data_IF_140597158817
#
_entry.id   IF_140597158817
#
_cell.length_a   1.000
_cell.length_b   1.000
_cell.length_c   1.000
_cell.angle_alpha   90.00
_cell.angle_beta   90.00
_cell.angle_gamma   90.00
#
_symmetry.space_group_name_H-M   'P 1'
#
loop_
_entity.id
_entity.type
_entity.pdbx_description
1 polymer ?
#
# COMPACT_ATOMS: atom_id res chain seq x y z
N UNK A 1 29.18 12.72 54.16
CA UNK A 1 29.34 14.03 53.23
C UNK A 1 27.83 13.79 52.77
N UNK A 2 26.58 14.70 52.99
CA UNK A 2 25.90 14.73 52.51
C UNK A 2 25.79 16.03 51.58
N UNK A 3 24.96 15.49 50.24
CA UNK A 3 25.18 16.15 49.14
C UNK A 3 23.22 16.80 49.01
N UNK A 4 23.17 17.55 49.41
CA UNK A 4 21.88 18.35 49.40
C UNK A 4 21.76 18.93 47.83
N UNK A 5 20.90 18.29 47.12
CA UNK A 5 20.24 19.08 45.74
C UNK A 5 18.27 19.15 46.16
N UNK A 6 19.07 20.83 46.10
CA UNK A 6 17.43 21.86 46.06
C UNK A 6 16.93 21.47 45.03
N UNK A 7 15.39 21.42 44.90
CA UNK A 7 14.72 21.14 43.70
C UNK A 7 14.29 22.99 43.92
N UNK A 8 13.84 23.68 43.11
CA UNK A 8 13.71 24.65 42.73
C UNK A 8 12.10 25.21 42.03
N UNK A 9 11.17 25.49 42.76
CA UNK A 9 10.01 25.99 42.18
C UNK A 9 10.31 26.85 40.80
N UNK A 10 9.68 26.50 39.57
CA UNK A 10 9.38 27.44 38.57
C UNK A 10 8.20 27.21 37.85
N UNK A 11 7.21 27.04 38.47
CA UNK A 11 5.66 27.30 37.42
C UNK A 11 5.18 28.65 37.53
N UNK A 12 5.97 28.71 36.00
CA UNK A 12 5.47 29.66 35.29
C UNK A 12 6.24 30.39 34.05
N UNK A 13 5.56 29.99 32.65
CA UNK A 13 5.52 31.02 31.39
C UNK A 13 5.16 30.02 30.22
N UNK A 14 4.73 30.59 29.51
CA UNK A 14 4.96 30.47 28.55
C UNK A 14 3.86 29.58 26.91
N UNK A 15 2.24 29.11 26.95
CA UNK A 15 1.89 28.76 25.64
C UNK A 15 1.97 30.29 24.89
N UNK A 16 3.42 30.38 23.78
CA UNK A 16 3.21 31.01 22.93
C UNK A 16 2.64 30.01 22.01
N UNK A 17 1.40 30.46 21.24
CA UNK A 17 0.66 30.25 19.97
C UNK A 17 2.12 30.77 18.53
N UNK A 18 2.52 29.75 17.93
CA UNK A 18 2.97 29.84 17.23
C UNK A 18 2.31 29.64 15.79
N UNK A 19 2.29 30.83 15.35
CA UNK A 19 1.77 30.99 13.61
C UNK A 19 2.06 30.51 13.13
N UNK A 20 1.92 29.16 12.09
CA UNK A 20 1.98 28.73 11.13
C UNK A 20 1.23 28.54 10.15
N UNK A 21 0.89 29.41 8.93
CA UNK A 21 0.45 29.32 7.70
C UNK A 21 0.11 28.15 7.07
N UNK A 22 -0.63 27.75 7.00
CA UNK A 22 -1.30 26.35 6.31
C UNK A 22 -1.51 26.30 5.20
N UNK A 23 -1.22 26.31 3.68
CA UNK A 23 -1.64 26.38 2.39
C UNK A 23 -2.94 26.14 1.99
N UNK A 24 -3.43 26.72 1.38
CA UNK A 24 -4.98 26.46 1.07
C UNK A 24 -5.05 24.74 0.22
N UNK A 25 -6.11 24.43 0.28
CA UNK A 25 -6.66 23.30 0.29
C UNK A 25 -8.20 23.57 0.40
N UNK A 26 -9.07 22.53 -1.03
CA UNK A 26 -10.54 23.61 -1.69
C UNK A 26 -11.34 23.48 -0.42
N UNK A 27 -12.07 23.88 -0.33
CA UNK A 27 -13.46 24.73 0.61
C UNK A 27 -14.71 22.93 0.04
N UNK A 28 -14.75 22.21 0.55
CA UNK A 28 -15.84 21.25 0.30
C UNK A 28 -17.25 21.68 1.65
N UNK A 29 -18.35 21.84 0.33
CA UNK A 29 -19.64 22.70 1.20
C UNK A 29 -19.70 21.66 2.66
N UNK A 30 -19.55 22.42 3.83
CA UNK A 30 -20.26 21.85 4.56
C UNK A 30 -21.36 22.75 4.92
N UNK A 31 -22.86 22.03 4.65
CA UNK A 31 -23.72 22.57 5.40
C UNK A 31 -23.80 22.22 6.91
N UNK A 32 -23.87 23.70 7.18
CA UNK A 32 -24.03 23.83 8.70
C UNK A 32 -25.60 24.03 9.28
N UNK A 33 -25.95 22.82 9.55
CA UNK A 33 -27.65 22.74 9.98
C UNK A 33 -27.73 22.88 11.65
N UNK A 34 -27.50 24.20 11.88
CA UNK A 34 -28.21 24.90 13.16
C UNK A 34 -29.03 26.19 12.53
N UNK A 35 -30.17 26.09 12.34
CA UNK A 35 -30.90 27.08 12.04
C UNK A 35 -31.56 27.29 13.32
N UNK A 36 -31.05 28.41 14.53
CA UNK A 36 -31.50 29.01 16.00
C UNK A 36 -33.19 29.20 15.21
N UNK A 37 -34.46 28.71 15.68
CA UNK A 37 -35.32 28.80 15.43
C UNK A 37 -35.78 30.13 16.81
N UNK A 38 -35.80 31.33 15.81
CA UNK A 38 -36.63 32.45 16.58
C UNK A 38 -38.30 32.13 17.22
N UNK A 39 -37.94 32.28 18.50
CA UNK A 39 -39.34 31.70 18.61
C UNK A 39 -40.35 33.10 17.74
N UNK A 40 -41.12 33.03 17.28
CA UNK A 40 -41.93 33.66 16.59
C UNK A 40 -42.90 34.38 17.95
N UNK A 41 -42.38 35.70 17.33
CA UNK A 41 -43.41 36.65 18.14
C UNK A 41 -44.68 36.43 18.28
N UNK A 42 -45.52 36.93 19.20
CA UNK A 42 -46.84 36.32 19.01
C UNK A 42 -47.90 37.03 17.77
N UNK A 43 -48.51 36.09 16.88
CA UNK A 43 -48.85 36.73 15.92
C UNK A 43 -50.02 37.39 16.32
N UNK A 44 -50.07 38.90 16.31
CA UNK A 44 -51.13 39.80 16.68
C UNK A 44 -51.74 39.42 14.91
N UNK A 45 -53.04 39.07 14.88
CA UNK A 45 -53.99 39.62 13.63
C UNK A 45 -54.71 40.78 13.75
N UNK A 46 -54.43 41.46 12.69
CA UNK A 46 -55.14 42.58 12.36
C UNK A 46 -56.73 42.02 11.89
N UNK A 47 -57.83 42.52 12.44
CA UNK A 47 -58.97 42.27 12.21
C UNK A 47 -59.62 42.67 10.60
N UNK A 48 -58.43 43.40 9.81
CA UNK A 48 -58.40 43.86 8.84
C UNK A 48 -58.30 43.06 7.46
N UNK A 49 -57.47 42.01 8.08
CA UNK A 49 -56.72 41.07 7.59
C UNK A 49 -57.60 39.81 7.21
N UNK A 50 -58.50 39.48 7.67
CA UNK A 50 -59.70 38.66 7.96
C UNK A 50 -60.46 38.44 6.83
N UNK A 51 -61.00 37.85 6.46
CA UNK A 51 -62.31 37.82 5.33
C UNK A 51 -63.37 37.93 5.66
N UNK A 52 -64.60 39.29 5.06
CA UNK A 52 -65.95 40.02 5.89
C UNK A 52 -66.70 39.49 6.93
N UNK A 53 -66.79 38.04 6.43
CA UNK A 53 -67.64 37.32 7.75
C UNK A 53 -66.86 36.91 8.98
N UNK A 54 -65.68 36.62 8.76
CA UNK A 54 -65.12 36.53 9.92
C UNK A 54 -64.58 37.84 11.19
N UNK A 55 -64.52 38.88 10.05
CA UNK A 55 -64.47 40.67 10.73
C UNK A 55 -65.63 40.91 11.76
N UNK A 56 -66.69 40.44 11.22
CA UNK A 56 -68.05 41.07 12.21
C UNK A 56 -67.74 40.09 13.67
N UNK A 57 -67.55 38.14 13.37
CA UNK A 57 -66.76 37.63 14.66
C UNK A 57 -66.05 38.08 15.77
N UNK A 58 -64.72 38.60 14.53
CA UNK A 58 -63.58 39.04 15.15
C UNK A 58 -63.83 39.92 16.54
N UNK A 59 -64.86 41.38 15.85
CA UNK A 59 -64.70 42.70 15.92
C UNK A 59 -65.56 42.12 17.58
N UNK A 60 -66.32 41.19 17.54
CA UNK A 60 -67.00 41.34 19.08
C UNK A 60 -66.26 40.12 20.43
N UNK A 61 -64.94 39.63 19.68
CA UNK A 61 -63.59 39.35 21.04
C UNK A 61 -62.60 40.25 20.76
N UNK A 62 -62.38 41.51 20.21
CA UNK A 62 -61.73 43.13 20.39
C UNK A 62 -62.27 43.41 21.67
N UNK A 63 -61.82 42.77 22.61
CA UNK A 63 -62.31 43.29 23.61
C UNK A 63 -62.27 44.81 24.40
N UNK A 64 -60.55 45.05 23.78
CA UNK A 64 -59.92 46.49 23.99
C UNK A 64 -60.07 47.57 22.75
N UNK A 65 -60.41 47.09 21.78
CA UNK A 65 -61.00 47.59 20.49
C UNK A 65 -59.71 48.28 19.81
N UNK A 66 -59.00 47.52 19.69
CA UNK A 66 -57.34 48.06 19.27
C UNK A 66 -57.57 47.87 17.98
N UNK A 67 -58.42 46.83 17.42
CA UNK A 67 -58.59 46.73 15.85
C UNK A 67 -57.59 45.47 15.27
N UNK A 68 -57.64 44.66 16.41
CA UNK A 68 -56.21 43.11 16.22
C UNK A 68 -56.65 42.45 17.33
N UNK A 69 -56.73 41.03 17.01
CA UNK A 69 -56.47 40.41 18.10
C UNK A 69 -55.77 39.22 18.93
N UNK A 70 -55.55 39.75 20.16
CA UNK A 70 -54.56 38.72 21.02
C UNK A 70 -54.97 37.76 20.86
N UNK A 71 -53.59 37.02 21.79
CA UNK A 71 -53.62 35.32 21.33
C UNK A 71 -54.73 34.62 21.89
N UNK A 72 -55.60 35.05 22.74
CA UNK A 72 -56.51 34.64 23.95
C UNK A 72 -57.75 35.32 23.19
N UNK A 73 -58.05 36.44 22.34
CA UNK A 73 -59.38 36.80 21.90
C UNK A 73 -59.41 36.06 20.62
N UNK A 74 -57.99 35.85 19.99
CA UNK A 74 -57.93 35.08 18.95
C UNK A 74 -58.45 33.13 19.11
N UNK A 75 -57.93 32.89 20.52
CA UNK A 75 -58.54 31.60 20.84
C UNK A 75 -59.60 31.75 21.08
N UNK A 76 -60.26 32.56 21.93
CA UNK A 76 -61.67 32.38 22.48
C UNK A 76 -62.94 32.64 21.06
N UNK A 77 -62.78 33.18 20.10
CA UNK A 77 -63.25 33.33 18.74
C UNK A 77 -63.20 31.64 18.08
N UNK A 78 -61.85 31.26 18.11
CA UNK A 78 -61.83 29.61 17.57
C UNK A 78 -62.47 28.95 18.92
N UNK A 79 -63.22 28.76 19.62
CA UNK A 79 -63.80 27.80 20.88
C UNK A 79 -65.42 28.36 20.47
N UNK A 80 -66.27 29.84 19.96
CA UNK A 80 -66.75 29.85 19.22
C UNK A 80 -67.52 29.21 18.61
N UNK A 81 -68.33 28.39 18.94
CA UNK A 81 -68.89 27.88 16.93
C UNK A 81 -70.17 28.10 17.05
N UNK A 82 -70.98 29.38 17.66
CA UNK A 82 -72.23 29.09 16.97
C UNK A 82 -71.70 30.87 16.70
N UNK A 83 -71.11 31.54 16.77
CA UNK A 83 -70.85 33.27 16.20
C UNK A 83 -71.84 33.82 16.83
N UNK A 84 -72.30 33.74 18.32
CA UNK A 84 -73.05 34.41 18.73
C UNK A 84 -71.85 35.75 19.88
N UNK A 85 -70.39 35.21 19.71
CA UNK A 85 -69.53 35.76 20.93
C UNK A 85 -69.73 35.83 22.41
N UNK A 86 -70.57 35.32 22.88
CA UNK A 86 -70.43 34.11 24.04
C UNK A 86 -69.84 32.82 24.24
N UNK A 87 -69.15 32.09 25.77
CA UNK A 87 -68.67 30.84 25.35
C UNK A 87 -69.40 30.17 26.42
N UNK A 88 -70.44 29.19 25.14
CA UNK A 88 -71.05 28.23 26.21
C UNK A 88 -70.75 27.68 27.31
N UNK A 89 -71.27 26.85 28.29
CA UNK A 89 -71.12 25.97 29.24
C UNK A 89 -70.15 24.86 28.73
N UNK A 90 -70.59 24.55 27.55
CA UNK A 90 -70.06 23.09 27.15
C UNK A 90 -68.75 23.74 26.28
N UNK A 91 -68.83 24.22 25.52
CA UNK A 91 -67.03 25.57 24.87
C UNK A 91 -66.48 25.89 26.11
N UNK A 92 -66.50 26.02 27.27
CA UNK A 92 -65.81 26.53 28.47
C UNK A 92 -65.48 25.24 29.30
N UNK A 93 -66.19 24.11 29.06
CA UNK A 93 -65.85 22.96 29.76
C UNK A 93 -64.65 22.37 28.42
N UNK A 94 -65.15 22.09 27.09
CA UNK A 94 -64.06 21.92 25.98
C UNK A 94 -62.32 22.99 26.64
N UNK A 95 -62.50 24.19 26.61
CA UNK A 95 -61.28 24.43 27.24
C UNK A 95 -60.70 24.09 28.11
N UNK A 96 -61.60 24.10 29.53
CA UNK A 96 -60.50 23.37 30.64
C UNK A 96 -60.58 22.19 30.24
N UNK A 97 -60.70 21.41 29.78
CA UNK A 97 -60.28 19.83 29.59
C UNK A 97 -59.27 19.31 28.74
N UNK A 98 -59.15 20.57 27.49
CA UNK A 98 -57.96 20.45 26.90
C UNK A 98 -56.73 21.08 27.39
N UNK A 99 -57.12 22.17 28.61
CA UNK A 99 -56.01 22.70 29.37
C UNK A 99 -55.48 22.03 30.71
N UNK A 100 -56.25 20.47 30.89
CA UNK A 100 -55.75 19.53 31.89
C UNK A 100 -55.32 18.82 31.26
N UNK A 101 -55.36 18.57 29.93
CA UNK A 101 -54.44 17.33 29.24
C UNK A 101 -53.21 17.75 28.59
N UNK A 102 -53.40 18.96 28.55
CA UNK A 102 -51.91 19.93 28.15
C UNK A 102 -51.08 20.09 29.51
N UNK A 103 -52.08 20.08 30.63
CA UNK A 103 -51.13 20.26 32.00
C UNK A 103 -50.30 18.59 32.33
N UNK A 104 -50.88 17.40 31.89
CA UNK A 104 -50.92 16.44 32.05
C UNK A 104 -48.96 16.15 31.34
N UNK A 105 -49.19 16.45 29.63
CA UNK A 105 -47.94 16.34 29.19
C UNK A 105 -46.77 17.21 29.43
N UNK A 106 -47.13 18.68 30.24
CA UNK A 106 -45.85 19.20 30.82
C UNK A 106 -44.97 18.24 31.92
N UNK A 107 -45.60 17.78 32.56
CA UNK A 107 -44.97 16.60 33.39
C UNK A 107 -44.20 15.44 33.19
N UNK A 108 -44.54 15.13 31.57
CA UNK A 108 -43.87 14.00 30.90
C UNK A 108 -42.74 14.93 30.43
N UNK A 109 -42.84 15.93 29.84
CA UNK A 109 -41.71 17.02 29.30
C UNK A 109 -40.90 17.11 30.06
N UNK A 110 -41.07 17.33 31.54
CA UNK A 110 -40.01 17.79 32.37
C UNK A 110 -39.63 16.68 33.15
N UNK A 111 -39.86 15.35 32.62
CA UNK A 111 -39.12 13.66 32.68
C UNK A 111 -38.00 13.83 31.56
N UNK A 112 -38.20 14.11 30.56
CA UNK A 112 -37.79 13.79 29.25
C UNK A 112 -36.48 15.02 29.50
N UNK A 113 -36.81 16.29 29.84
CA UNK A 113 -35.54 17.22 29.97
C UNK A 113 -34.74 17.14 30.71
N UNK A 114 -34.95 16.48 31.79
CA UNK A 114 -34.01 15.61 33.01
C UNK A 114 -33.38 14.69 32.60
N UNK A 115 -33.58 13.77 32.17
CA UNK A 115 -33.35 12.82 30.90
C UNK A 115 -32.16 13.43 30.35
N UNK A 116 -32.21 14.39 29.06
CA UNK A 116 -31.64 14.72 28.23
C UNK A 116 -30.47 15.20 28.93
N UNK A 117 -30.68 16.42 29.97
CA UNK A 117 -29.72 16.87 30.65
C UNK A 117 -28.67 15.80 31.09
N UNK A 118 -29.08 14.75 31.72
CA UNK A 118 -28.53 13.76 32.58
C UNK A 118 -27.39 12.99 31.57
N UNK A 119 -28.11 12.44 30.22
CA UNK A 119 -27.60 12.35 29.43
C UNK A 119 -25.88 13.09 28.76
N UNK A 120 -26.48 14.01 28.69
CA UNK A 120 -25.47 15.05 27.98
C UNK A 120 -24.25 15.08 28.79
N UNK A 121 -24.75 15.21 30.13
CA UNK A 121 -23.74 15.15 31.18
C UNK A 121 -22.69 13.50 30.98
N UNK A 122 -23.32 12.64 31.45
CA UNK A 122 -22.73 11.36 30.66
C UNK A 122 -21.84 11.15 29.16
N UNK A 123 -22.25 11.84 28.58
CA UNK A 123 -21.46 11.92 27.33
C UNK A 123 -20.24 12.73 27.73
N UNK A 124 -20.38 14.24 28.19
CA UNK A 124 -19.16 14.93 28.07
C UNK A 124 -18.25 14.40 28.61
N UNK A 125 -18.78 13.54 30.26
CA UNK A 125 -17.74 12.69 31.42
C UNK A 125 -17.05 11.44 30.50
N UNK A 126 -17.49 11.23 29.28
CA UNK A 126 -16.96 9.91 28.27
C UNK A 126 -15.95 10.07 27.31
N UNK A 127 -16.02 11.42 27.16
CA UNK A 127 -14.97 12.31 26.07
C UNK A 127 -14.29 13.02 27.25
N UNK A 128 -14.53 12.99 28.04
CA UNK A 128 -13.07 13.86 29.51
C UNK A 128 -12.10 12.28 29.96
N UNK A 129 -12.63 11.28 29.87
CA UNK A 129 -12.07 9.90 29.91
C UNK A 129 -11.61 9.62 28.99
N UNK A 130 -11.93 9.85 27.89
CA UNK A 130 -10.97 9.21 26.55
C UNK A 130 -9.81 10.30 26.86
N UNK A 131 -10.01 11.36 26.97
CA UNK A 131 -8.79 12.58 26.85
C UNK A 131 -7.54 12.31 27.83
N UNK A 132 -7.99 11.50 29.38
CA UNK A 132 -6.93 11.06 30.40
C UNK A 132 -6.51 10.20 29.47
N UNK A 133 -7.14 9.05 29.29
CA UNK A 133 -6.64 8.08 28.72
C UNK A 133 -5.16 7.95 27.61
N UNK A 134 -5.73 9.02 26.89
CA UNK A 134 -4.86 9.77 25.64
C UNK A 134 -3.24 10.30 26.03
N UNK A 135 -3.74 11.10 27.57
CA UNK A 135 -2.77 11.93 27.94
C UNK A 135 -1.55 10.80 28.93
N UNK A 136 -2.26 9.99 29.04
CA UNK A 136 -1.19 9.00 30.24
C UNK A 136 -0.82 8.32 28.96
N UNK A 137 -1.33 7.37 27.98
CA UNK A 137 -0.16 6.99 27.31
C UNK A 137 0.91 7.55 26.35
N UNK A 138 0.50 8.84 26.36
CA UNK A 138 1.83 10.01 25.68
C UNK A 138 2.68 10.21 26.74
N UNK A 139 2.39 9.90 27.69
CA UNK A 139 3.79 9.93 29.21
C UNK A 139 4.57 8.62 28.65
N UNK A 140 3.99 7.66 28.67
CA UNK A 140 4.91 6.17 28.88
C UNK A 140 5.20 6.60 27.51
N UNK A 141 5.38 7.07 26.59
CA UNK A 141 5.75 6.91 24.98
C UNK A 141 6.80 8.01 24.65
N UNK A 142 8.39 7.13 24.54
CA UNK A 142 8.72 8.07 23.81
C UNK A 142 8.74 7.98 22.59
N UNK A 143 8.99 8.47 21.51
CA UNK A 143 9.44 8.78 20.32
C UNK A 143 11.18 9.04 20.34
N UNK A 144 11.80 7.89 19.59
CA UNK A 144 13.07 7.91 19.01
C UNK A 144 13.00 8.56 17.71
N UNK A 145 13.91 9.66 17.97
CA UNK A 145 13.54 10.60 16.84
C UNK A 145 14.99 10.08 15.94
N UNK A 146 15.47 9.28 15.67
CA UNK A 146 16.50 8.59 15.19
C UNK A 146 16.28 7.25 14.70
N UNK A 147 15.20 6.42 15.05
CA UNK A 147 14.63 5.51 14.36
C UNK A 147 13.11 5.32 13.82
N UNK A 148 12.37 6.42 14.85
CA UNK A 148 10.76 6.98 14.44
C UNK A 148 10.37 5.92 14.98
N UNK A 149 10.69 5.26 15.82
CA UNK A 149 10.19 4.12 16.87
C UNK A 149 9.66 4.64 18.24
N UNK A 150 7.89 4.31 18.53
CA UNK A 150 8.01 4.89 19.90
C UNK A 150 7.98 3.25 20.85
N UNK A 151 8.89 3.78 21.48
CA UNK A 151 9.49 3.06 22.72
C UNK A 151 8.54 3.41 24.19
N UNK A 152 8.33 2.13 25.09
CA UNK A 152 7.95 2.07 26.11
C UNK A 152 8.91 2.80 27.25
N UNK A 153 8.44 4.39 27.92
CA UNK A 153 9.34 4.99 28.91
C UNK A 153 9.54 3.77 30.26
N UNK A 154 11.02 3.32 30.48
CA UNK A 154 11.02 2.25 31.21
C UNK A 154 11.67 1.07 30.51
N UNK A 155 10.59 0.23 29.65
CA UNK A 155 11.39 -0.61 28.59
C UNK A 155 12.29 -0.79 27.62
N UNK A 156 12.90 -0.92 26.73
CA UNK A 156 13.16 -0.91 25.52
C UNK A 156 12.92 -1.32 24.29
N UNK A 157 11.61 -1.71 24.84
CA UNK A 157 10.56 -2.34 23.84
C UNK A 157 9.47 -1.18 23.21
N UNK A 158 9.45 -1.61 21.95
CA UNK A 158 9.12 -0.74 20.86
C UNK A 158 7.27 -0.68 20.92
N UNK A 159 6.59 0.13 21.11
CA UNK A 159 4.90 0.22 21.06
C UNK A 159 4.02 0.50 19.71
N UNK A 160 4.57 -0.47 18.63
CA UNK A 160 3.19 -0.39 17.25
C UNK A 160 2.23 -0.83 17.47
N UNK A 161 1.12 0.14 17.61
CA UNK A 161 -0.63 -0.30 17.54
C UNK A 161 -1.02 -1.08 15.86
N UNK A 162 0.08 -0.52 15.47
CA UNK A 162 0.26 -2.00 13.78
C UNK A 162 1.33 -2.88 14.15
N UNK A 163 1.61 -4.05 14.04
CA UNK A 163 2.71 -4.95 14.16
C UNK A 163 3.57 -4.22 13.26
N UNK A 164 4.45 -4.03 13.34
CA UNK A 164 5.50 -3.06 13.01
C UNK A 164 5.98 -4.38 12.35
N UNK A 165 6.31 -4.13 11.03
CA UNK A 165 6.61 -4.97 10.15
C UNK A 165 7.71 -4.93 10.27
N UNK A 166 7.93 -6.40 10.37
CA UNK A 166 9.08 -7.06 10.22
C UNK A 166 10.11 -7.35 9.31
N UNK A 167 11.54 -6.69 9.17
CA UNK A 167 12.43 -6.49 8.25
C UNK A 167 13.14 -7.52 8.52
N UNK A 168 13.54 -8.08 6.93
CA UNK A 168 14.77 -9.01 7.17
C UNK A 168 15.31 -8.30 6.02
N UNK A 169 16.87 -8.44 6.49
CA UNK A 169 17.58 -8.10 5.53
C UNK A 169 17.89 -9.40 4.48
N UNK A 170 17.83 -9.29 3.10
CA UNK A 170 18.65 -10.44 2.37
C UNK A 170 19.77 -10.17 1.87
N UNK A 171 20.91 -10.88 1.69
CA UNK A 171 21.81 -10.56 1.34
C UNK A 171 21.98 -11.03 -0.61
N UNK A 172 23.15 -10.11 -0.98
CA UNK A 172 23.43 -10.20 -2.34
C UNK A 172 24.38 -11.32 -2.64
N UNK A 173 24.49 -12.34 -3.26
CA UNK A 173 24.94 -13.35 -3.94
C UNK A 173 26.21 -12.94 -4.55
N UNK A 174 27.07 -13.55 -4.54
CA UNK A 174 28.90 -13.45 -5.04
C UNK A 174 28.23 -13.54 -6.56
N UNK A 175 29.11 -13.71 -7.44
CA UNK A 175 28.91 -13.73 -8.84
C UNK A 175 29.27 -15.33 -8.99
N UNK A 176 29.59 -16.09 -8.69
CA UNK A 176 30.39 -17.42 -8.73
C UNK A 176 28.88 -17.91 -8.11
N UNK A 177 28.53 -18.85 -7.07
CA UNK A 177 27.47 -18.81 -6.19
C UNK A 177 26.15 -18.80 -7.04
N UNK A 178 26.32 -17.27 -7.57
CA UNK A 178 25.06 -17.17 -9.13
C UNK A 178 25.03 -18.01 -10.33
N UNK A 179 26.15 -17.89 -10.96
CA UNK A 179 26.65 -18.44 -12.03
C UNK A 179 26.36 -19.73 -11.59
N UNK A 180 26.84 -21.06 -10.89
CA UNK A 180 26.40 -21.96 -9.87
C UNK A 180 24.33 -22.85 -10.09
N UNK A 181 24.05 -21.51 -9.45
CA UNK A 181 23.03 -21.67 -9.69
C UNK A 181 21.99 -21.52 -10.35
N UNK A 182 22.64 -20.41 -11.39
CA UNK A 182 21.66 -20.34 -12.86
C UNK A 182 21.85 -21.92 -13.32
N UNK A 183 23.23 -22.01 -13.41
CA UNK A 183 23.33 -23.37 -14.04
C UNK A 183 22.90 -24.35 -13.97
N UNK A 184 22.67 -24.96 -12.44
CA UNK A 184 21.96 -25.68 -11.75
C UNK A 184 19.93 -25.82 -12.08
N UNK A 185 19.37 -24.89 -12.27
CA UNK A 185 17.99 -24.16 -12.63
C UNK A 185 17.91 -24.30 -13.85
N UNK A 186 19.00 -24.12 -15.04
CA UNK A 186 18.61 -24.06 -16.61
C UNK A 186 18.42 -25.93 -16.46
N UNK A 187 19.72 -26.22 -15.96
CA UNK A 187 19.87 -27.84 -16.36
C UNK A 187 18.84 -28.72 -15.61
N UNK A 188 18.57 -28.47 -14.56
CA UNK A 188 17.17 -28.87 -13.97
C UNK A 188 15.82 -28.96 -14.59
N UNK A 189 15.40 -27.56 -15.69
CA UNK A 189 14.40 -27.13 -16.25
C UNK A 189 14.67 -28.21 -17.78
N UNK A 190 15.81 -28.21 -17.66
CA UNK A 190 16.27 -29.00 -19.36
C UNK A 190 16.02 -30.12 -19.15
N UNK A 191 15.98 -30.93 -18.40
CA UNK A 191 16.02 -32.54 -17.75
C UNK A 191 14.55 -32.65 -17.29
N UNK A 192 13.97 -32.04 -16.58
CA UNK A 192 12.47 -32.17 -16.60
C UNK A 192 12.17 -30.66 -16.15
N UNK A 193 11.14 -30.27 -17.85
CA UNK A 193 10.48 -29.02 -17.63
C UNK A 193 9.59 -28.24 -16.64
N UNK A 194 8.97 -30.03 -16.12
CA UNK A 194 7.97 -29.63 -15.44
C UNK A 194 8.62 -29.99 -13.94
N UNK A 195 9.46 -30.54 -13.88
CA UNK A 195 10.24 -30.92 -12.57
C UNK A 195 10.15 -29.71 -11.28
N UNK A 196 11.02 -29.92 -10.26
CA UNK A 196 11.38 -29.20 -8.91
C UNK A 196 11.33 -27.62 -9.21
N UNK A 197 11.65 -27.30 -10.22
CA UNK A 197 12.16 -25.80 -10.58
C UNK A 197 11.01 -25.18 -11.92
N UNK A 198 10.09 -25.72 -11.99
CA UNK A 198 9.25 -24.96 -13.22
C UNK A 198 8.45 -24.21 -12.46
N UNK A 199 8.55 -23.77 -11.24
CA UNK A 199 7.83 -22.60 -10.81
C UNK A 199 8.58 -21.81 -11.08
N UNK A 200 9.67 -21.81 -11.33
CA UNK A 200 10.73 -20.60 -11.66
C UNK A 200 10.72 -19.57 -13.40
N UNK A 201 9.54 -20.53 -14.28
CA UNK A 201 9.06 -19.67 -15.17
C UNK A 201 8.07 -19.04 -15.33
N UNK A 202 8.22 -17.42 -15.06
CA UNK A 202 7.58 -16.26 -15.62
C UNK A 202 6.55 -16.53 -16.36
N UNK A 203 5.05 -16.31 -16.03
CA UNK A 203 3.94 -16.03 -17.06
C UNK A 203 2.96 -17.26 -16.65
N UNK A 204 2.15 -17.31 -17.83
CA UNK A 204 0.88 -18.25 -17.36
C UNK A 204 0.98 -19.62 -17.81
N UNK A 205 2.00 -20.26 -18.25
CA UNK A 205 2.39 -21.34 -18.71
C UNK A 205 2.41 -22.44 -17.55
N UNK A 206 2.43 -22.21 -16.33
CA UNK A 206 3.18 -23.01 -15.17
C UNK A 206 1.72 -24.38 -15.33
N UNK A 207 0.23 -24.46 -15.36
CA UNK A 207 -0.69 -25.12 -15.70
C UNK A 207 -0.92 -25.25 -16.95
N UNK A 208 -1.21 -24.16 -17.47
CA UNK A 208 -1.36 -23.93 -19.41
C UNK A 208 -0.70 -24.34 -20.13
N UNK A 209 0.70 -24.77 -20.02
CA UNK A 209 1.46 -25.07 -21.25
C UNK A 209 0.89 -27.03 -21.39
N UNK A 210 0.43 -26.96 -22.64
CA UNK A 210 -0.83 -28.39 -23.40
C UNK A 210 0.31 -28.50 -24.27
N UNK A 211 1.39 -28.35 -24.48
CA UNK A 211 1.88 -29.42 -25.44
C UNK A 211 2.39 -28.16 -26.71
N UNK A 212 2.44 -26.64 -26.15
CA UNK A 212 3.02 -25.67 -27.34
C UNK A 212 4.29 -24.95 -26.15
N UNK A 213 5.50 -24.84 -26.61
CA UNK A 213 6.68 -24.64 -26.61
C UNK A 213 6.91 -23.46 -25.12
N UNK A 214 7.06 -23.92 -24.06
CA UNK A 214 7.40 -23.09 -22.69
C UNK A 214 8.35 -22.25 -22.55
N UNK A 215 8.80 -21.66 -23.51
CA UNK A 215 9.90 -20.52 -23.65
C UNK A 215 9.87 -19.67 -23.00
N UNK A 216 9.22 -19.35 -21.68
CA UNK A 216 8.24 -18.14 -20.89
C UNK A 216 10.21 -17.95 -19.97
N UNK A 217 10.25 -16.59 -19.53
CA UNK A 217 11.36 -16.23 -19.02
C UNK A 217 11.51 -17.14 -17.48
N UNK A 218 12.56 -17.31 -17.48
CA UNK A 218 13.23 -17.89 -15.68
C UNK A 218 13.30 -16.96 -14.95
N UNK A 219 13.08 -17.37 -13.62
CA UNK A 219 13.49 -16.53 -12.64
C UNK A 219 14.53 -16.99 -11.98
N UNK A 220 15.65 -16.28 -11.51
CA UNK A 220 16.93 -16.90 -11.26
C UNK A 220 16.79 -16.32 -9.70
N UNK A 221 17.97 -17.15 -9.18
CA UNK A 221 17.69 -16.63 -7.61
C UNK A 221 18.79 -15.28 -7.55
N UNK A 222 18.18 -14.18 -6.85
CA UNK A 222 18.93 -12.63 -6.66
C UNK A 222 20.14 -12.51 -5.76
N UNK A 223 19.21 -13.00 -4.51
CA UNK A 223 19.65 -12.62 -3.23
C UNK A 223 19.58 -14.19 -2.26
N UNK A 224 20.31 -14.21 -1.28
CA UNK A 224 19.70 -15.23 -0.27
C UNK A 224 19.82 -14.83 1.06
N UNK A 225 19.79 -15.33 2.15
CA UNK A 225 19.56 -15.35 3.56
C UNK A 225 19.48 -16.59 4.48
N UNK A 226 19.64 -16.47 5.70
CA UNK A 226 20.11 -17.20 6.18
C UNK A 226 18.59 -18.40 6.77
N UNK A 227 18.78 -20.10 6.51
CA UNK A 227 17.32 -20.25 7.23
C UNK A 227 16.77 -20.08 8.32
N UNK A 228 17.57 -19.61 9.39
CA UNK A 228 16.63 -19.31 11.18
C UNK A 228 16.32 -17.78 10.47
N UNK A 229 16.31 -17.17 9.57
CA UNK A 229 15.93 -16.18 9.05
C UNK A 229 14.75 -16.64 7.90
N UNK A 230 14.54 -17.55 7.42
CA UNK A 230 13.85 -17.66 6.57
C UNK A 230 12.59 -18.44 7.29
N UNK A 231 13.08 -19.49 8.76
CA UNK A 231 12.26 -20.00 9.15
C UNK A 231 11.17 -19.07 10.40
N UNK A 232 12.07 -17.56 10.74
CA UNK A 232 11.61 -16.40 11.02
C UNK A 232 10.20 -16.14 10.25
N UNK A 233 10.54 -16.01 9.46
CA UNK A 233 9.76 -15.47 7.95
C UNK A 233 8.32 -16.06 7.93
N UNK A 234 8.63 -17.31 7.96
CA UNK A 234 7.30 -18.85 7.89
C UNK A 234 6.44 -18.59 9.30
N UNK A 235 6.87 -18.10 10.20
CA UNK A 235 6.77 -17.88 11.29
C UNK A 235 5.65 -16.94 11.58
N UNK A 236 6.42 -15.62 11.06
CA UNK A 236 5.27 -14.49 11.70
C UNK A 236 4.15 -14.58 10.54
N UNK A 237 4.82 -14.82 9.20
CA UNK A 237 3.56 -14.86 7.85
C UNK A 237 2.49 -16.09 8.32
N UNK A 238 2.89 -17.05 9.10
CA UNK A 238 1.52 -18.08 9.23
C UNK A 238 0.78 -17.15 10.83
N UNK A 239 1.46 -16.63 10.98
CA UNK A 239 0.46 -15.72 12.15
C UNK A 239 -0.30 -13.87 11.83
N UNK A 240 -0.25 -13.86 10.05
CA UNK A 240 -0.70 -13.14 8.96
C UNK A 240 -0.26 -11.42 9.79
N UNK A 241 1.47 -11.90 10.30
CA UNK A 241 1.84 -10.44 10.04
C UNK A 241 1.90 -9.79 9.11
N UNK A 242 2.27 -8.61 9.25
CA UNK A 242 3.49 -8.07 8.27
C UNK A 242 4.57 -8.20 8.16
N UNK A 243 5.28 -8.97 7.08
CA UNK A 243 6.62 -8.90 6.82
C UNK A 243 7.68 -8.68 5.89
N UNK A 244 8.36 -7.61 6.01
CA UNK A 244 9.06 -6.85 4.62
C UNK A 244 10.47 -7.67 4.40
N UNK A 245 11.06 -7.55 2.91
CA UNK A 245 12.01 -8.01 2.63
C UNK A 245 13.14 -7.12 2.26
N UNK A 246 14.15 -6.59 3.60
CA UNK A 246 15.09 -5.35 2.58
C UNK A 246 16.16 -5.79 1.63
N UNK A 247 15.99 -5.23 0.28
CA UNK A 247 17.04 -5.85 -0.42
C UNK A 247 17.87 -4.99 -0.75
N UNK A 248 19.65 -4.79 -0.77
CA UNK A 248 20.28 -3.63 -1.36
C UNK A 248 20.69 -3.78 -2.80
N UNK A 249 20.86 -2.44 -3.26
CA UNK A 249 21.29 -2.53 -5.06
C UNK A 249 22.59 -2.02 -4.43
N UNK A 250 23.21 -2.12 -6.33
CA UNK A 250 24.90 -1.10 -5.91
C UNK A 250 24.22 0.56 -6.26
N UNK A 251 24.89 1.26 -5.82
CA UNK A 251 24.75 2.38 -5.62
C UNK A 251 24.04 3.15 -4.03
N UNK A 252 24.24 1.50 -3.49
CA UNK A 252 23.47 2.13 -1.95
C UNK A 252 21.78 2.42 -1.87
N UNK A 253 21.03 2.06 -3.27
CA UNK A 253 19.93 1.93 -2.92
C UNK A 253 19.69 0.57 -2.17
N UNK A 254 18.44 1.24 -1.26
CA UNK A 254 17.37 0.07 -0.61
C UNK A 254 16.21 -0.19 -1.25
N UNK A 255 15.51 -1.41 -1.47
CA UNK A 255 14.29 -1.58 -1.30
C UNK A 255 13.93 -2.37 -0.42
N UNK A 256 12.47 -2.56 0.33
CA UNK A 256 11.72 -2.65 1.16
C UNK A 256 10.23 -4.01 0.10
N UNK A 257 10.62 -5.20 0.16
CA UNK A 257 9.44 -5.81 -0.90
C UNK A 257 8.66 -6.50 0.12
N UNK A 258 7.40 -6.04 0.22
CA UNK A 258 6.37 -6.54 1.32
C UNK A 258 6.36 -7.77 0.64
N UNK A 259 6.59 -8.90 1.66
CA UNK A 259 6.40 -10.34 1.58
C UNK A 259 5.37 -10.84 1.94
N UNK A 260 4.73 -10.25 3.35
CA UNK A 260 3.77 -11.10 4.21
C UNK A 260 2.75 -9.93 4.06
N UNK A 261 1.57 -10.13 4.32
CA UNK A 261 0.49 -8.87 4.60
C UNK A 261 -0.49 -9.92 5.04
N UNK A 262 -2.23 -9.22 5.08
CA UNK A 262 -3.05 -9.75 5.16
C UNK A 262 -3.16 -10.27 4.01
N UNK A 263 -3.97 -11.64 4.41
CA UNK A 263 -4.54 -12.76 3.18
C UNK A 263 -3.35 -13.14 2.25
N UNK A 264 -2.05 -13.11 2.55
CA UNK A 264 -0.85 -13.66 1.69
C UNK A 264 -0.91 -15.32 2.58
N UNK A 265 -0.76 -16.20 1.16
CA UNK A 265 -1.05 -17.42 1.40
C UNK A 265 1.15 -18.36 1.50
N UNK A 266 1.23 -18.97 2.88
CA UNK A 266 2.58 -19.64 3.12
C UNK A 266 2.48 -20.96 2.98
N UNK A 267 3.08 -21.71 1.60
CA UNK A 267 3.16 -23.14 1.14
C UNK A 267 4.41 -23.18 1.85
N UNK A 268 4.51 -24.57 2.71
CA UNK A 268 6.10 -25.06 2.99
C UNK A 268 6.10 -26.61 2.65
N UNK A 269 6.60 -26.90 1.81
CA UNK A 269 7.42 -28.05 1.07
C UNK A 269 8.98 -28.32 2.14
N UNK A 270 8.58 -29.34 3.15
CA UNK A 270 9.89 -29.98 3.90
C UNK A 270 10.71 -31.31 2.71
N UNK A 271 12.33 -30.92 2.24
CA UNK A 271 12.27 -31.87 1.69
C UNK A 271 13.60 -32.51 2.48
N UNK A 272 13.25 -33.95 2.44
CA UNK A 272 14.03 -35.03 3.18
C UNK A 272 15.66 -35.55 2.04
N UNK A 273 16.41 -34.79 2.45
CA UNK A 273 17.36 -34.10 1.96
C UNK A 273 18.14 -36.10 2.29
N UNK A 274 18.00 -36.91 1.41
CA UNK A 274 18.74 -38.21 1.96
C UNK A 274 19.83 -38.29 1.35
N UNK A 275 20.79 -38.30 2.89
CA UNK A 275 22.14 -38.33 2.90
C UNK A 275 22.88 -39.06 1.63
N UNK A 276 23.69 -39.22 1.02
CA UNK A 276 24.68 -39.86 0.47
C UNK A 276 25.08 -40.38 1.46
N UNK A 277 25.04 -41.73 1.74
CA UNK A 277 25.37 -42.97 2.30
C UNK A 277 27.27 -42.72 2.74
N UNK A 278 27.79 -41.53 3.23
CA UNK A 278 28.86 -41.45 3.92
C UNK A 278 28.99 -41.12 5.44
N UNK A 279 30.01 -41.65 5.81
CA UNK A 279 30.46 -42.51 7.13
C UNK A 279 30.52 -41.57 8.28
N UNK A 280 29.65 -40.41 8.49
CA UNK A 280 29.88 -39.33 8.89
C UNK A 280 28.60 -38.94 9.44
N UNK A 281 28.52 -39.02 11.13
CA UNK A 281 27.56 -38.24 12.30
C UNK A 281 27.42 -37.30 12.36
N UNK A 282 26.55 -37.05 10.99
CA UNK A 282 26.42 -35.53 11.16
C UNK A 282 24.73 -35.48 11.60
N UNK A 283 24.19 -34.14 11.33
CA UNK A 283 22.83 -34.01 12.17
C UNK A 283 22.01 -34.17 10.98
N UNK A 284 20.81 -34.26 10.79
CA UNK A 284 19.67 -34.48 9.55
C UNK A 284 19.80 -32.87 9.33
N UNK A 285 20.37 -32.06 8.12
CA UNK A 285 19.78 -30.66 7.73
C UNK A 285 18.43 -31.43 7.22
N UNK A 286 17.22 -30.37 7.43
CA UNK A 286 15.95 -30.28 6.59
C UNK A 286 16.42 -28.98 5.70
N UNK A 287 16.30 -29.59 4.23
CA UNK A 287 16.21 -28.53 3.59
C UNK A 287 14.31 -28.37 3.46
N UNK A 288 14.03 -27.26 3.41
CA UNK A 288 12.63 -26.70 3.01
C UNK A 288 12.47 -26.05 1.50
N UNK A 289 11.43 -26.30 0.87
CA UNK A 289 11.42 -25.38 -0.31
C UNK A 289 10.20 -24.21 0.79
N UNK A 290 9.49 -23.21 0.11
CA UNK A 290 8.87 -21.87 0.85
C UNK A 290 8.37 -21.19 -0.12
N UNK A 291 7.10 -21.29 -0.25
CA UNK A 291 6.30 -20.52 -1.41
C UNK A 291 5.38 -19.24 -0.83
N UNK A 292 5.62 -18.71 -0.87
CA UNK A 292 5.05 -17.07 -0.35
C UNK A 292 4.21 -16.62 -1.48
N UNK A 293 2.79 -16.17 -1.74
CA UNK A 293 1.42 -15.48 -2.29
C UNK A 293 1.37 -14.36 -1.90
N UNK A 294 1.28 -13.41 -2.53
CA UNK A 294 0.79 -12.16 -1.84
C UNK A 294 0.62 -11.07 -3.51
N UNK A 295 -0.54 -10.61 -3.45
CA UNK A 295 -1.24 -9.70 -4.76
C UNK A 295 -0.96 -10.58 -5.51
N UNK A 296 -1.34 -12.26 -5.59
CA UNK A 296 -0.84 -12.80 -7.23
C UNK A 296 0.67 -12.96 -7.60
N UNK A 297 1.84 -12.13 -6.84
CA UNK A 297 3.11 -12.35 -7.02
C UNK A 297 3.40 -13.78 -6.06
N UNK A 298 4.81 -14.34 -6.61
CA UNK A 298 5.16 -15.23 -5.73
C UNK A 298 6.81 -14.76 -5.15
N UNK A 299 6.54 -15.74 -3.99
CA UNK A 299 8.27 -15.55 -3.36
C UNK A 299 8.98 -17.10 -3.03
N UNK A 300 9.47 -17.56 -3.86
CA UNK A 300 10.53 -18.63 -3.54
C UNK A 300 11.70 -18.59 -2.86
N UNK A 301 11.31 -19.89 -1.36
CA UNK A 301 12.58 -19.29 -0.77
C UNK A 301 13.56 -21.12 -1.13
N UNK A 302 14.70 -21.33 -2.05
CA UNK A 302 15.05 -22.72 -1.48
C UNK A 302 15.99 -23.28 -0.88
N UNK A 303 15.72 -23.43 0.31
CA UNK A 303 16.96 -23.95 1.68
C UNK A 303 17.76 -24.84 1.87
N UNK A 304 19.01 -24.72 1.50
CA UNK A 304 19.96 -26.02 1.90
C UNK A 304 20.59 -26.38 2.87
N UNK A 305 20.08 -26.30 3.87
CA UNK A 305 20.38 -26.42 5.23
C UNK A 305 20.96 -25.66 6.05
N UNK A 306 21.88 -24.29 5.12
CA UNK A 306 22.17 -23.59 5.79
C UNK A 306 21.89 -21.73 5.52
N UNK A 307 21.67 -22.02 4.05
CA UNK A 307 21.43 -20.67 3.23
C UNK A 307 19.95 -21.06 2.93
N UNK A 308 19.18 -19.65 2.52
CA UNK A 308 18.15 -20.19 1.69
C UNK A 308 18.21 -18.83 0.72
N UNK A 309 17.73 -19.32 -0.93
CA UNK A 309 18.09 -18.42 -1.91
C UNK A 309 16.79 -18.42 -2.67
N UNK A 310 16.55 -17.20 -2.51
CA UNK A 310 15.57 -16.21 -3.19
C UNK A 310 15.15 -15.93 -4.80
N UNK A 311 14.25 -15.91 -5.17
CA UNK A 311 13.40 -15.93 -6.29
C UNK A 311 11.81 -15.87 -6.54
N UNK A 312 11.67 -16.03 -7.76
CA UNK A 312 9.88 -15.18 -7.86
C UNK A 312 9.95 -13.68 -8.25
N UNK A 313 8.26 -13.81 -8.83
CA UNK A 313 7.58 -12.72 -9.26
C UNK A 313 7.74 -11.65 -8.59
N UNK A 314 7.66 -11.42 -7.13
CA UNK A 314 7.22 -10.40 -5.89
C UNK A 314 8.86 -9.37 -5.80
N UNK A 315 9.90 -10.42 -6.12
CA UNK A 315 11.51 -9.93 -6.52
C UNK A 315 11.51 -9.08 -7.60
N UNK A 316 10.84 -9.38 -8.25
CA UNK A 316 11.41 -8.86 -9.73
C UNK A 316 10.93 -7.13 -9.90
N UNK A 317 11.86 -6.34 -10.67
CA UNK A 317 11.41 -5.18 -10.53
C UNK A 317 10.80 -4.48 -11.82
N UNK A 318 10.08 -3.41 -11.43
CA UNK A 318 9.33 -3.48 -12.25
C UNK A 318 10.32 -2.00 -13.46
N UNK A 319 9.56 -1.39 -14.65
CA UNK A 319 9.92 -0.07 -15.40
C UNK A 319 10.57 1.04 -14.61
N UNK A 320 12.02 1.72 -14.44
CA UNK A 320 12.56 2.54 -13.95
C UNK A 320 13.22 2.68 -12.41
N UNK A 321 13.18 0.77 -11.65
CA UNK A 321 13.15 0.50 -10.51
C UNK A 321 14.48 -0.02 -10.64
N UNK A 322 15.36 0.25 -9.68
CA UNK A 322 16.99 -0.18 -9.36
C UNK A 322 17.37 -1.37 -9.35
N UNK A 323 18.45 -2.20 -10.40
CA UNK A 323 18.85 -3.34 -10.23
C UNK A 323 20.32 -3.43 -10.08
N UNK A 324 21.14 -4.51 -9.90
CA UNK A 324 22.43 -4.72 -10.07
C UNK A 324 22.72 -5.58 -11.70
N UNK A 325 23.47 -4.67 -12.12
CA UNK A 325 24.14 -4.90 -13.54
C UNK A 325 25.00 -6.07 -13.44
N UNK A 326 26.20 -6.58 -12.51
CA UNK A 326 26.74 -7.81 -12.65
C UNK A 326 25.53 -8.67 -12.36
N UNK A 327 24.35 -8.58 -11.69
CA UNK A 327 22.99 -10.04 -12.15
C UNK A 327 22.56 -9.97 -13.35
N UNK A 328 23.08 -9.34 -14.79
CA UNK A 328 22.10 -9.14 -15.87
C UNK A 328 21.09 -8.62 -15.48
N UNK A 329 19.99 -9.26 -16.50
CA UNK A 329 18.38 -9.11 -16.38
C UNK A 329 17.93 -10.37 -15.08
N UNK A 330 18.18 -10.61 -14.28
CA UNK A 330 17.71 -11.28 -13.19
C UNK A 330 16.83 -10.38 -12.22
N UNK A 331 17.33 -9.12 -11.68
CA UNK A 331 16.20 -8.45 -11.35
C UNK A 331 15.13 -8.20 -11.70
N UNK A 332 15.16 -8.20 -13.12
CA UNK A 332 14.39 -7.34 -13.85
C UNK A 332 13.11 -8.33 -13.88
N UNK A 333 11.54 -7.29 -14.19
CA UNK A 333 10.69 -8.29 -14.95
C UNK A 333 11.05 -8.60 -16.11
N UNK A 334 9.65 -9.80 -16.33
CA UNK A 334 9.76 -9.93 -17.76
C UNK A 334 9.51 -9.18 -18.58
N UNK A 335 10.54 -8.81 -19.83
CA UNK A 335 10.71 -8.06 -21.06
C UNK A 335 11.60 -6.66 -20.88
N UNK A 336 12.00 -6.43 -19.51
CA UNK A 336 12.51 -5.50 -18.81
C UNK A 336 14.39 -5.48 -18.93
N UNK A 337 15.25 -5.25 -19.22
CA UNK A 337 16.33 -5.02 -19.09
C UNK A 337 17.83 -4.61 -18.13
N UNK A 338 18.91 -4.80 -17.40
CA UNK A 338 19.31 -4.39 -16.35
C UNK A 338 20.06 -2.84 -16.73
N UNK A 339 19.63 -1.89 -17.32
CA UNK A 339 20.87 -0.98 -17.76
C UNK A 339 21.27 -0.15 -16.77
N UNK A 340 22.57 0.11 -17.13
CA UNK A 340 23.72 1.31 -16.08
C UNK A 340 23.34 2.33 -16.59
N UNK A 341 22.75 3.30 -16.36
CA UNK A 341 23.17 4.96 -16.23
C UNK A 341 24.27 5.36 -16.39
N UNK A 342 24.99 6.06 -17.23
CA UNK A 342 26.20 6.60 -17.70
C UNK A 342 26.58 7.63 -16.25
N UNK A 343 25.51 8.66 -15.84
CA UNK A 343 25.49 9.05 -14.47
C UNK A 343 25.14 8.54 -13.03
N UNK A 344 24.60 7.11 -13.43
CA UNK A 344 23.95 6.07 -12.14
C UNK A 344 25.11 5.65 -12.18
N UNK A 345 25.01 5.24 -10.66
CA UNK A 345 25.87 3.77 -10.13
C UNK A 345 25.29 2.72 -9.71
N UNK A 346 24.03 2.57 -9.98
CA UNK A 346 23.16 2.04 -9.98
C UNK A 346 22.61 1.17 -11.43
N UNK A 347 21.79 -0.04 -11.77
CA UNK A 347 20.91 -0.30 -13.08
C UNK A 347 20.29 0.15 -12.87
N UNK A 348 19.03 0.57 -14.04
CA UNK A 348 17.52 0.34 -13.86
C UNK A 348 17.35 -0.36 -14.53
N UNK A 349 16.02 -1.12 -14.18
CA UNK A 349 15.38 -1.36 -15.48
C UNK A 349 14.43 -0.92 -16.35
N UNK A 350 14.83 -0.98 -17.51
CA UNK A 350 14.14 -0.58 -18.69
C UNK A 350 13.72 -1.58 -19.71
N UNK A 351 12.69 -0.98 -20.56
CA UNK A 351 11.82 -1.98 -21.19
C UNK A 351 13.24 -1.90 -22.59
N UNK A 352 13.38 -3.20 -22.77
CA UNK A 352 14.66 -3.40 -23.97
C UNK A 352 14.24 -3.04 -25.23
N UNK A 353 13.57 -1.82 -25.08
CA UNK A 353 13.25 -1.16 -26.75
C UNK A 353 14.23 -0.48 -26.93
N UNK A 354 15.16 -0.54 -27.81
CA UNK A 354 16.05 0.30 -28.55
C UNK A 354 17.21 0.54 -27.72
N UNK A 355 17.67 -0.59 -26.99
CA UNK A 355 19.20 -0.34 -26.08
C UNK A 355 20.25 -0.05 -26.94
N UNK A 356 20.50 -0.18 -27.62
CA UNK A 356 21.42 -0.70 -28.57
C UNK A 356 22.48 -1.31 -28.53
N UNK A 357 22.05 -2.38 -27.54
CA UNK A 357 23.31 -3.30 -27.07
C UNK A 357 23.12 -4.37 -28.21
N UNK A 358 24.06 -5.27 -28.09
CA UNK A 358 24.63 -6.54 -28.96
C UNK A 358 24.26 -8.06 -28.06
N UNK A 359 23.84 -8.74 -28.61
CA UNK A 359 23.66 -10.35 -28.14
C UNK A 359 23.91 -11.31 -29.35
N UNK A 360 23.93 -12.44 -28.97
CA UNK A 360 24.75 -13.67 -29.67
C UNK A 360 22.92 -14.02 -30.14
N UNK A 361 22.74 -14.09 -31.38
CA UNK A 361 21.80 -14.99 -32.33
C UNK A 361 22.00 -15.98 -33.07
N UNK A 362 22.00 -16.88 -32.05
CA UNK A 362 22.24 -18.36 -32.63
C UNK A 362 21.86 -19.00 -33.92
N UNK A 363 20.57 -18.42 -34.00
CA UNK A 363 19.86 -18.93 -35.27
C UNK A 363 19.70 -17.85 -36.38
N UNK A 364 20.29 -16.77 -36.77
CA UNK A 364 20.27 -15.97 -37.00
C UNK A 364 20.60 -15.99 -38.88
N UNK A 365 19.51 -15.65 -39.44
CA UNK A 365 19.18 -15.64 -40.91
C UNK A 365 19.48 -16.70 -41.82
N UNK A 366 19.23 -18.18 -40.93
CA UNK A 366 18.61 -19.28 -41.90
C UNK A 366 20.28 -20.09 -42.11
N UNK A 367 21.03 -19.25 -42.38
CA UNK A 367 23.07 -20.05 -42.56
C UNK A 367 23.00 -20.90 -41.00
N UNK A 368 22.29 -20.69 -40.44
CA UNK A 368 23.26 -21.66 -38.98
C UNK A 368 24.19 -21.63 -38.21
N UNK A 369 24.62 -20.03 -38.60
CA UNK A 369 25.80 -19.68 -37.49
C UNK A 369 25.50 -18.81 -36.90
N UNK A 370 25.99 -18.60 -35.24
CA UNK A 370 26.07 -17.70 -34.69
C UNK A 370 26.23 -16.53 -34.80
N UNK A 371 25.55 -15.36 -34.61
CA UNK A 371 25.82 -13.40 -35.03
C UNK A 371 25.90 -13.11 -33.92
N UNK A 372 26.71 -11.85 -33.70
CA UNK A 372 26.53 -11.13 -32.74
C UNK A 372 25.56 -9.88 -33.66
N UNK A 373 24.23 -9.19 -32.59
CA UNK A 373 23.54 -8.64 -33.80
C UNK A 373 23.17 -7.14 -32.55
N UNK A 374 22.38 -6.65 -33.13
CA UNK A 374 21.73 -5.59 -31.71
C UNK A 374 20.27 -5.72 -31.86
N UNK A 375 20.50 -5.62 -30.57
CA UNK A 375 19.09 -5.30 -30.04
C UNK A 375 18.18 -4.15 -30.61
N UNK A 376 16.95 -3.88 -31.88
CA UNK A 376 16.24 -3.10 -32.39
C UNK A 376 15.17 -3.50 -33.05
N UNK A 377 14.09 -2.61 -33.00
CA UNK A 377 12.95 -2.78 -33.49
C UNK A 377 12.94 -1.84 -34.71
N UNK A 378 13.93 -2.09 -36.04
CA UNK A 378 13.92 -2.20 -37.33
C UNK A 378 15.40 -1.43 -38.15
N UNK A 379 14.98 -1.06 -39.34
CA UNK A 379 15.63 -1.15 -40.63
C UNK A 379 17.40 -1.13 -40.40
N UNK A 380 18.13 -1.41 -38.73
CA UNK A 380 19.36 -1.13 -39.40
C UNK A 380 19.50 -2.84 -39.69
N UNK A 381 20.60 -2.61 -40.85
CA UNK A 381 21.26 -4.29 -41.09
C UNK A 381 21.69 -4.94 -40.21
N UNK A 382 22.60 -4.55 -39.16
CA UNK A 382 22.64 -5.01 -37.68
C UNK A 382 21.98 -5.60 -37.19
N UNK A 383 20.69 -5.14 -37.18
CA UNK A 383 19.33 -5.67 -36.31
C UNK A 383 18.86 -7.09 -36.06
N UNK A 384 19.16 -7.28 -34.80
CA UNK A 384 19.00 -8.73 -34.53
C UNK A 384 17.49 -8.93 -34.26
N UNK A 385 16.39 -8.24 -34.62
CA UNK A 385 14.99 -8.24 -33.94
C UNK A 385 15.30 -8.30 -32.03
N UNK A 386 14.52 -8.33 -31.40
CA UNK A 386 14.33 -8.60 -30.17
C UNK A 386 15.14 -9.05 -29.68
N UNK A 387 15.92 -8.75 -28.44
CA UNK A 387 16.61 -9.74 -27.44
C UNK A 387 15.93 -10.77 -26.92
N UNK A 388 15.57 -11.62 -26.72
CA UNK A 388 15.14 -12.59 -25.36
C UNK A 388 15.35 -12.20 -24.40
N UNK A 389 14.72 -12.11 -22.97
CA UNK A 389 15.76 -11.71 -21.64
C UNK A 389 16.77 -13.05 -21.34
N UNK A 390 16.66 -14.16 -21.96
CA UNK A 390 17.49 -15.01 -21.79
C UNK A 390 19.42 -14.87 -22.68
N UNK A 391 18.76 -13.57 -23.15
CA UNK A 391 20.41 -13.51 -24.19
C UNK A 391 20.88 -12.50 -23.38
N UNK A 392 22.17 -13.08 -23.38
CA UNK A 392 23.12 -11.62 -23.05
C UNK A 392 23.57 -11.23 -23.37
N UNK A 393 23.40 -9.87 -22.72
CA UNK A 393 23.58 -8.13 -23.45
C UNK A 393 24.81 -7.98 -23.80
N UNK A 394 25.60 -7.36 -24.26
CA UNK A 394 27.01 -6.72 -24.73
C UNK A 394 26.71 -5.19 -24.74
N UNK A 395 27.90 -4.38 -24.36
CA UNK A 395 27.58 -3.30 -24.77
C UNK A 395 28.17 -2.83 -25.69
N UNK A 396 29.09 -3.65 -26.66
CA UNK A 396 29.69 -3.10 -27.68
C UNK A 396 29.77 -4.89 -28.77
N UNK A 397 29.51 -4.59 -29.86
CA UNK A 397 29.63 -5.71 -31.11
C UNK A 397 30.77 -6.24 -30.88
N UNK A 398 31.80 -6.12 -30.51
CA UNK A 398 33.54 -6.14 -30.78
C UNK A 398 33.35 -7.16 -29.25
N UNK A 399 32.50 -6.77 -28.30
CA UNK A 399 32.63 -7.57 -26.67
C UNK A 399 31.80 -8.97 -26.78
N UNK A 400 30.69 -8.66 -27.36
CA UNK A 400 30.00 -9.82 -27.80
C UNK A 400 30.59 -11.04 -28.71
N UNK A 401 31.31 -10.63 -29.65
CA UNK A 401 32.37 -11.56 -30.72
C UNK A 401 33.29 -12.08 -29.56
N UNK A 402 34.14 -10.87 -29.20
CA UNK A 402 34.87 -12.04 -28.48
C UNK A 402 34.81 -12.71 -27.13
N UNK A 403 33.61 -12.55 -26.53
CA UNK A 403 33.42 -13.47 -25.38
C UNK A 403 32.67 -14.80 -25.54
N UNK A 404 31.96 -14.64 -26.59
CA UNK A 404 31.05 -15.96 -27.63
C UNK A 404 31.23 -16.78 -28.51
N UNK A 405 32.00 -15.95 -29.36
CA UNK A 405 32.34 -16.27 -30.95
C UNK A 405 33.78 -16.33 -31.14
N UNK A 406 34.50 -15.89 -29.95
CA UNK A 406 35.90 -16.09 -30.21
C UNK A 406 36.50 -17.25 -30.45
N UNK A 407 36.03 -18.65 -29.88
CA UNK A 407 35.84 -19.70 -29.94
C UNK A 407 35.62 -20.43 -31.64
N UNK A 408 34.67 -20.29 -31.99
CA UNK A 408 34.80 -20.14 -33.53
C UNK A 408 35.02 -19.99 -34.83
N UNK A 409 35.97 -18.90 -34.05
CA UNK A 409 36.94 -17.98 -35.01
C UNK A 409 38.06 -18.72 -35.51
N UNK A 410 38.63 -20.00 -34.92
CA UNK A 410 39.93 -20.59 -34.82
C UNK A 410 40.91 -20.09 -35.81
N UNK A 411 42.00 -19.74 -34.73
CA UNK A 411 42.62 -18.96 -35.40
C UNK A 411 43.69 -19.54 -35.87
N UNK A 412 43.61 -19.26 -37.61
CA UNK A 412 43.83 -20.19 -38.17
C UNK A 412 44.32 -20.06 -40.17
N UNK A 413 43.04 -18.97 -40.33
CA UNK A 413 43.13 -18.22 -41.80
C UNK A 413 42.18 -17.21 -41.97
N UNK A 414 42.28 -16.23 -41.69
CA UNK A 414 42.33 -15.16 -42.59
C UNK A 414 40.97 -14.53 -43.04
N UNK A 415 39.77 -14.93 -43.02
CA UNK A 415 38.85 -15.04 -43.09
C UNK A 415 37.86 -14.41 -42.14
N UNK A 416 37.80 -13.11 -41.45
CA UNK A 416 37.61 -12.30 -41.02
C UNK A 416 35.94 -11.69 -41.17
N UNK A 417 35.13 -12.29 -42.29
CA UNK A 417 33.91 -11.42 -42.85
C UNK A 417 32.81 -11.68 -41.63
N UNK A 418 32.78 -12.17 -40.70
CA UNK A 418 31.89 -12.69 -39.46
C UNK A 418 31.40 -11.54 -38.45
N UNK A 419 32.64 -11.00 -37.80
CA UNK A 419 32.98 -10.34 -36.78
C UNK A 419 33.27 -9.12 -37.05
N UNK A 420 33.31 -8.36 -38.53
CA UNK A 420 33.86 -7.29 -38.69
C UNK A 420 32.80 -6.55 -39.10
N UNK A 421 32.34 -5.21 -38.56
CA UNK A 421 30.78 -4.44 -38.96
C UNK A 421 31.78 -4.26 -40.52
N UNK A 422 30.15 -4.30 -40.90
CA UNK A 422 30.30 -3.95 -42.35
C UNK A 422 30.57 -2.73 -42.63
N UNK A 423 31.62 -2.34 -43.00
CA UNK A 423 32.37 -0.87 -43.16
C UNK A 423 32.02 -0.48 -44.63
N UNK A 424 31.99 -1.42 -45.35
CA UNK A 424 31.51 -1.02 -46.91
C UNK A 424 30.39 -0.20 -47.05
N UNK A 425 29.63 0.32 -46.56
CA UNK A 425 28.62 0.63 -46.42
C UNK A 425 28.77 2.12 -45.88
N UNK A 426 29.45 2.58 -44.89
CA UNK A 426 29.88 4.04 -44.50
C UNK A 426 30.25 5.06 -46.21
N UNK A 427 30.73 4.37 -46.91
CA UNK A 427 31.26 5.03 -48.19
C UNK A 427 30.04 5.71 -49.55
N UNK A 428 29.23 5.07 -49.43
CA UNK A 428 27.92 5.55 -50.01
C UNK A 428 26.70 6.01 -49.82
N UNK A 429 27.05 7.00 -48.09
CA UNK A 429 26.05 8.40 -48.25
C UNK A 429 26.31 9.21 -48.11
N UNK A 430 25.97 9.75 -49.97
CA UNK A 430 26.15 11.15 -50.40
C UNK A 430 23.98 11.50 -50.47
#
# INVERSE_FOLDING_TARGET
MMEKTTIDDSLTAAMSVSDRSFDELPRTHRHSFFKRSKCRSSSIINIEDLPAEERIKAAKFDIDGNGTLDKIELAMMHYDKDGDGQLGLDEVHRIVEEHLHDRHNISAMKKVIVGLTCFVFVLSLSNLGTSIASALLVKDTTADYETAEMKIAGTSDVMGTQTSAETFTALEMDADTRRARRAMVVESLKANPWGEHAHRRLGKGGDGCKGKKCDGNISFDTNYMSQDSAEKIKAKCDLGRVVNIRRSFPGGMVKNDNLCKTGASVVVKEKQVKRKKGNGKGKNRIGFDMVVTSDGKDTLFECDGKNCYMSGTNLLQTHGQPCNTVHGNDDCAAGLVCIKDVNDSSGKCLSNYDTATWYVAWDWNNSGKPQCVQDCNGNNPNCGGFAGNWDEMFSSHTLCCNTHLSYLTGVGRGDYSQCVPDYDFIKNGE
#
